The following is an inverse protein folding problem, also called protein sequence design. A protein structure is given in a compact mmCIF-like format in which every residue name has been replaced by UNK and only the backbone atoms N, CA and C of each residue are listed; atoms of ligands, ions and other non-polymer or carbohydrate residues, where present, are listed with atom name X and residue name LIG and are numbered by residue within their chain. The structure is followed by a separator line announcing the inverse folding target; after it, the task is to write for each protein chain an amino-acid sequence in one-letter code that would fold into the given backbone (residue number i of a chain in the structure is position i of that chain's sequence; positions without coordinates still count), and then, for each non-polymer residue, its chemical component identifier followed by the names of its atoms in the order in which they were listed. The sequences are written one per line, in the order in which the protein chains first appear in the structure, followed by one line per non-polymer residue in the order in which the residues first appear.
data_IF_215820673228
#
_entry.id   IF_215820673228
#
_cell.length_a   1.000
_cell.length_b   1.000
_cell.length_c   1.000
_cell.angle_alpha   90.00
_cell.angle_beta   90.00
_cell.angle_gamma   90.00
#
_symmetry.space_group_name_H-M   'P 1'
#
loop_
_entity.id
_entity.type
_entity.pdbx_description
1 polymer ?
#
# COMPACT_ATOMS: atom_id res chain seq x y z
N UNK A 1 9.56 -0.56 3.52
CA UNK A 1 10.17 -0.63 4.76
C UNK A 1 10.51 0.57 5.71
N UNK A 2 10.04 0.67 6.79
CA UNK A 2 10.25 1.94 7.95
C UNK A 2 11.47 1.61 8.04
N UNK A 3 12.84 1.71 8.09
CA UNK A 3 13.97 1.79 8.53
C UNK A 3 14.70 3.12 8.08
N UNK A 4 15.97 3.59 9.10
CA UNK A 4 16.89 3.78 9.14
C UNK A 4 17.48 4.38 7.85
N UNK A 5 17.42 5.81 7.12
CA UNK A 5 18.01 5.58 5.56
C UNK A 5 17.40 4.76 4.51
N UNK A 6 16.24 4.05 4.96
CA UNK A 6 15.15 3.65 3.76
C UNK A 6 14.33 4.41 2.87
N UNK A 7 13.98 4.13 1.80
CA UNK A 7 12.95 4.98 1.09
C UNK A 7 13.65 5.24 -0.39
N UNK A 8 13.09 6.02 -1.44
CA UNK A 8 13.42 6.35 -2.54
C UNK A 8 12.41 5.21 -3.57
N UNK A 9 12.65 5.12 -4.83
CA UNK A 9 12.60 4.59 -5.69
C UNK A 9 12.67 2.65 -5.27
N UNK A 10 12.08 1.89 -5.83
CA UNK A 10 11.92 0.52 -5.29
C UNK A 10 13.11 -0.13 -6.88
N UNK A 11 13.64 -0.93 -6.56
CA UNK A 11 14.53 -1.72 -7.93
C UNK A 11 13.69 -3.04 -7.70
N UNK A 12 14.43 -3.71 -8.70
CA UNK A 12 13.84 -5.53 -8.94
C UNK A 12 12.87 -5.64 -10.02
N UNK A 13 12.09 -7.02 -9.39
CA UNK A 13 10.96 -7.31 -9.36
C UNK A 13 9.69 -6.26 -9.23
N UNK A 14 10.10 -5.99 -7.70
CA UNK A 14 8.74 -4.88 -7.20
C UNK A 14 8.85 -3.57 -7.91
N UNK A 15 9.96 -3.36 -8.95
CA UNK A 15 9.81 -1.98 -9.65
C UNK A 15 9.23 -2.13 -10.61
N UNK A 16 9.53 -3.77 -11.46
CA UNK A 16 8.79 -4.12 -12.99
C UNK A 16 7.35 -4.01 -12.58
N UNK A 17 6.92 -4.48 -10.99
CA UNK A 17 5.58 -5.47 -10.84
C UNK A 17 4.57 -3.57 -10.93
N UNK A 18 5.52 -2.64 -10.41
CA UNK A 18 5.20 -1.31 -10.36
C UNK A 18 4.60 -0.98 -11.37
N UNK A 19 5.67 -0.80 -11.91
CA UNK A 19 5.43 -0.24 -13.50
C UNK A 19 4.48 -1.29 -14.19
N UNK A 20 3.97 -2.37 -14.06
CA UNK A 20 3.51 -2.79 -15.16
C UNK A 20 1.77 -2.96 -14.26
N UNK A 21 1.86 -2.64 -12.91
CA UNK A 21 0.45 -2.63 -12.67
C UNK A 21 -0.03 -0.93 -12.19
N UNK A 22 0.77 -0.19 -12.45
CA UNK A 22 0.24 1.14 -11.68
C UNK A 22 0.85 2.16 -12.92
N UNK A 23 1.50 1.63 -14.16
CA UNK A 23 2.54 2.48 -15.50
C UNK A 23 3.21 2.96 -14.75
N UNK A 24 3.81 3.82 -13.34
CA UNK A 24 5.06 4.41 -13.06
C UNK A 24 4.89 4.16 -11.73
N UNK A 25 6.29 4.28 -11.31
CA UNK A 25 6.28 4.39 -9.41
C UNK A 25 5.56 5.84 -8.54
N UNK A 26 5.45 6.60 -9.57
CA UNK A 26 5.05 8.09 -8.82
C UNK A 26 3.68 7.99 -9.25
N UNK A 27 2.56 7.21 -10.12
CA UNK A 27 1.20 6.74 -10.20
C UNK A 27 0.89 6.08 -9.69
N UNK A 28 1.81 4.61 -8.67
CA UNK A 28 1.76 3.66 -7.56
C UNK A 28 1.57 4.99 -6.36
N UNK A 29 2.62 5.45 -6.17
CA UNK A 29 3.31 6.96 -4.74
C UNK A 29 2.00 7.74 -4.75
N UNK A 30 0.84 8.49 -5.83
CA UNK A 30 -0.35 8.47 -5.96
C UNK A 30 -1.57 8.06 -5.46
N UNK A 31 -1.56 7.22 -5.96
CA UNK A 31 -2.71 6.19 -5.91
C UNK A 31 -2.80 5.26 -4.19
N UNK A 32 -1.42 5.32 -3.76
CA UNK A 32 -1.65 4.48 -2.58
C UNK A 32 -1.86 5.98 -1.44
N UNK A 33 -1.23 6.68 -1.43
CA UNK A 33 -1.51 8.32 -0.67
C UNK A 33 -2.73 8.60 -1.06
N UNK A 34 -3.33 8.26 -1.80
CA UNK A 34 -4.80 8.87 -1.92
C UNK A 34 -5.79 7.76 -1.28
N UNK A 35 -5.57 6.45 -1.34
CA UNK A 35 -5.97 5.21 -0.38
C UNK A 35 -6.08 5.88 1.04
N UNK A 36 -4.55 5.81 1.48
CA UNK A 36 -4.30 6.74 3.22
C UNK A 36 -5.52 7.82 2.61
N UNK A 37 -5.08 8.61 2.40
CA UNK A 37 -5.91 9.80 2.75
C UNK A 37 -7.21 9.61 3.03
N UNK A 38 -8.18 9.20 1.83
CA UNK A 38 -9.29 9.03 1.75
C UNK A 38 -10.03 7.75 2.64
N UNK A 39 -8.90 7.14 3.27
CA UNK A 39 -9.65 5.96 4.81
C UNK A 39 -10.28 6.99 5.78
N UNK A 40 -10.97 6.81 5.61
CA UNK A 40 -12.55 7.49 6.68
C UNK A 40 -12.02 7.00 8.18
N UNK A 41 -12.37 7.44 8.91
CA UNK A 41 -11.70 6.92 10.31
C UNK A 41 -10.10 6.27 10.74
N UNK A 42 -10.60 4.92 11.57
CA UNK A 42 -9.49 4.41 11.43
C UNK A 42 -9.22 3.13 10.55
N UNK A 43 -8.26 3.01 10.57
CA UNK A 43 -7.55 1.82 9.16
C UNK A 43 -6.88 2.03 8.84
N UNK A 44 -6.11 1.33 7.05
CA UNK A 44 -4.88 0.95 6.81
C UNK A 44 -5.40 1.26 5.69
N UNK A 45 -4.23 1.85 4.86
CA UNK A 45 -3.59 1.29 3.40
C UNK A 45 -2.88 0.43 2.66
N UNK A 46 -3.28 -0.39 1.73
CA UNK A 46 -2.38 -1.02 1.56
C UNK A 46 -2.03 -2.06 -0.06
N UNK A 47 -0.70 -1.93 -0.17
CA UNK A 47 -0.32 -2.77 -1.46
C UNK A 47 -0.78 -4.33 -1.54
N UNK A 48 -0.86 -4.36 -2.50
CA UNK A 48 -1.29 -5.93 -2.38
C UNK A 48 -1.19 -6.99 -3.59
N UNK A 49 -0.92 -8.27 -3.35
CA UNK A 49 -1.16 -9.24 -4.93
C UNK A 49 -2.14 -10.05 -4.34
N UNK A 50 -2.55 -10.02 -5.89
CA UNK A 50 -3.83 -10.55 -5.72
C UNK A 50 -3.59 -11.12 -7.36
N UNK A 51 -4.65 -12.43 -7.92
CA UNK A 51 -5.14 -12.85 -8.65
C UNK A 51 -3.70 -12.64 -9.81
N UNK A 52 -2.30 -12.58 -9.50
CA UNK A 52 -1.28 -12.33 -10.31
C UNK A 52 -1.05 -10.89 -10.40
N UNK A 53 -1.10 -9.59 -10.32
CA UNK A 53 -1.24 -8.33 -10.15
C UNK A 53 -1.10 -7.73 -9.20
N UNK A 54 -0.29 -6.40 -8.75
CA UNK A 54 -0.59 -5.54 -7.61
C UNK A 54 -1.93 -4.74 -7.65
N UNK A 55 -2.52 -4.37 -6.84
CA UNK A 55 -3.52 -3.62 -6.23
C UNK A 55 -3.34 -2.57 -5.46
N UNK A 56 -4.07 -1.56 -5.52
CA UNK A 56 -3.91 -0.86 -4.04
C UNK A 56 -5.86 -0.85 -3.39
N UNK A 57 -5.71 -1.14 -1.98
CA UNK A 57 -6.58 -1.18 -1.32
C UNK A 57 -6.32 -0.58 0.15
N UNK A 58 -7.88 -0.33 0.61
CA UNK A 58 -7.92 0.20 2.29
C UNK A 58 -8.71 -0.70 3.03
N UNK A 59 -8.60 -0.84 4.25
CA UNK A 59 -9.54 -1.11 4.93
C UNK A 59 -9.74 -0.54 6.30
N UNK A 60 -10.93 -0.83 7.26
CA UNK A 60 -11.66 0.00 8.13
C UNK A 60 -11.17 -0.64 9.59
N UNK A 61 -10.70 -0.04 10.18
CA UNK A 61 -10.19 -0.51 11.95
C UNK A 61 -8.94 -1.40 11.91
N UNK A 62 -9.74 -2.88 12.29
CA UNK A 62 -8.64 -4.26 12.29
C UNK A 62 -8.77 -5.08 10.87
N UNK A 63 -9.42 -4.62 10.27
CA UNK A 63 -9.69 -5.12 8.84
C UNK A 63 -8.51 -5.61 8.41
N UNK A 64 -8.14 -6.80 7.54
CA UNK A 64 -7.16 -7.30 6.46
C UNK A 64 -7.16 -7.88 5.72
N UNK A 65 -6.65 -7.36 4.61
CA UNK A 65 -6.54 -7.87 2.97
C UNK A 65 -6.08 -9.63 3.03
N UNK A 66 -5.79 -10.16 4.01
CA UNK A 66 -5.35 -11.54 4.43
C UNK A 66 -6.96 -12.39 4.64
N UNK A 67 -8.11 -11.73 4.99
CA UNK A 67 -9.38 -12.64 5.05
C UNK A 67 -9.72 -12.73 3.44
N UNK A 68 -9.43 -11.44 2.66
CA UNK A 68 -10.15 -11.45 1.63
C UNK A 68 -9.25 -12.59 0.21
N UNK A 69 -8.12 -13.24 0.90
CA UNK A 69 -7.93 -14.02 0.05
C UNK A 69 -6.46 -13.12 -0.64
N UNK A 70 -6.14 -11.99 -0.34
CA UNK A 70 -5.14 -11.06 -1.02
C UNK A 70 -3.73 -11.22 -0.15
N UNK A 71 -2.64 -11.28 -1.03
CA UNK A 71 -1.34 -11.22 0.06
C UNK A 71 -1.09 -9.16 0.20
N UNK A 72 -0.83 -9.22 1.56
CA UNK A 72 -0.82 -8.19 1.79
C UNK A 72 1.25 -7.86 1.52
N UNK A 73 1.63 -6.78 1.02
CA UNK A 73 3.16 -6.55 0.76
C UNK A 73 3.28 -5.04 1.18
N UNK A 74 2.33 -4.34 1.62
CA UNK A 74 2.93 -2.99 2.03
C UNK A 74 1.59 -2.29 3.07
N UNK A 75 1.52 -1.74 4.43
CA UNK A 75 0.74 -1.00 4.31
C UNK A 75 1.34 0.31 5.34
N UNK A 76 0.35 0.98 5.38
CA UNK A 76 0.22 2.24 6.21
C UNK A 76 -0.85 2.53 7.12
N UNK A 77 -0.73 2.62 8.33
CA UNK A 77 -1.34 2.61 9.41
C UNK A 77 -2.18 3.77 8.79
N UNK A 78 -3.02 4.59 8.77
CA UNK A 78 -3.80 5.82 9.48
C UNK A 78 -4.19 5.96 10.62
N UNK A 79 -4.34 4.88 11.70
CA UNK A 79 -5.42 5.70 13.19
C UNK A 79 -4.42 6.82 13.66
N UNK A 80 -5.19 7.39 13.75
CA UNK A 80 -4.82 8.87 14.73
C UNK A 80 -3.41 8.64 15.22
N UNK A 81 -3.05 7.75 16.21
CA UNK A 81 -2.16 6.86 17.35
C UNK A 81 -0.28 7.10 16.53
N UNK A 82 -0.60 6.67 15.05
CA UNK A 82 0.24 6.31 14.43
C UNK A 82 0.87 7.97 13.95
N UNK A 83 1.01 9.08 14.50
CA UNK A 83 0.63 10.10 13.69
C UNK A 83 0.51 11.27 14.90
N UNK A 84 -0.26 11.30 15.47
CA UNK A 84 -0.71 12.21 16.74
C UNK A 84 0.41 12.09 17.34
#
# INVERSE_FOLDING_TARGET
MMAPKSGGKPSGEIAKAIEKGFGSFDSFVEKFSNAAINQFGSGWAWLVYSKGKLEVTSTQNQDNPISQGKMPLLCVDVWEHAYY
#
